data_IF_481011744029
#
_entry.id   IF_481011744029
#
_cell.length_a   1.000
_cell.length_b   1.000
_cell.length_c   1.000
_cell.angle_alpha   90.00
_cell.angle_beta   90.00
_cell.angle_gamma   90.00
#
_symmetry.space_group_name_H-M   'P 1'
#
loop_
_entity.id
_entity.type
_entity.pdbx_description
1 polymer ?
#
# COMPACT_ATOMS: atom_id res chain seq x y z
N UNK A 1 14.70 -17.19 3.02
CA UNK A 1 15.76 -17.49 1.98
C UNK A 1 16.71 -17.73 3.66
N UNK A 2 16.94 -18.82 4.27
CA UNK A 2 17.52 -19.32 5.84
C UNK A 2 19.11 -19.28 5.00
N UNK A 3 19.78 -18.43 6.05
CA UNK A 3 21.37 -18.50 5.56
C UNK A 3 21.93 -17.30 4.71
N UNK A 4 20.95 -16.75 4.51
CA UNK A 4 21.49 -15.39 3.32
C UNK A 4 20.90 -14.10 4.11
N UNK A 5 21.82 -12.96 4.09
CA UNK A 5 21.71 -11.78 4.48
C UNK A 5 20.16 -10.92 3.57
N UNK A 6 18.99 -10.67 4.52
CA UNK A 6 17.70 -9.98 3.47
C UNK A 6 17.77 -8.67 3.72
N UNK A 7 17.11 -7.94 2.81
CA UNK A 7 17.31 -6.11 2.76
C UNK A 7 15.89 -6.55 2.34
N UNK A 8 15.10 -6.17 2.97
CA UNK A 8 13.27 -5.97 2.54
C UNK A 8 12.84 -4.16 3.53
N UNK A 9 11.21 -4.05 2.84
CA UNK A 9 10.79 -3.02 3.20
C UNK A 9 9.76 -3.64 4.07
N UNK A 10 9.68 -2.24 5.34
CA UNK A 10 8.67 -2.83 6.01
C UNK A 10 7.36 -2.67 5.52
N UNK A 11 6.63 -3.74 5.09
CA UNK A 11 5.57 -3.56 4.49
C UNK A 11 4.15 -3.33 5.42
N UNK A 12 4.10 -4.25 6.70
CA UNK A 12 3.23 -3.88 7.69
C UNK A 12 3.00 -2.27 8.08
N UNK A 13 4.33 -1.99 8.68
CA UNK A 13 4.59 -0.52 9.13
C UNK A 13 3.99 0.64 7.94
N UNK A 14 4.44 0.02 7.35
CA UNK A 14 4.03 1.09 5.63
C UNK A 14 2.71 1.57 5.48
N UNK A 15 1.98 0.25 5.78
CA UNK A 15 0.14 -0.24 5.94
C UNK A 15 -0.44 0.47 7.60
N UNK A 16 0.37 0.37 8.49
CA UNK A 16 -0.07 0.95 9.40
C UNK A 16 -0.23 2.32 9.39
N UNK A 17 1.10 3.12 9.29
CA UNK A 17 1.40 4.33 8.71
C UNK A 17 0.72 5.03 8.36
N UNK A 18 0.17 4.55 6.58
CA UNK A 18 -0.71 5.28 6.11
C UNK A 18 -2.46 5.21 6.71
N UNK A 19 -2.65 3.98 6.73
CA UNK A 19 -4.38 3.78 7.42
C UNK A 19 -4.29 4.82 8.71
N UNK A 20 -3.25 5.06 9.64
CA UNK A 20 -3.29 6.22 10.43
C UNK A 20 -3.62 7.42 10.27
N UNK A 21 -3.34 7.55 8.54
CA UNK A 21 -3.52 8.72 8.10
C UNK A 21 -5.10 9.11 8.06
N UNK A 22 -5.89 7.50 7.25
CA UNK A 22 -6.57 7.62 6.85
C UNK A 22 -8.49 7.62 7.66
N UNK A 23 -7.45 7.20 8.47
CA UNK A 23 -8.56 7.27 9.57
C UNK A 23 -9.24 7.95 10.18
N UNK A 24 -8.46 9.24 10.05
CA UNK A 24 -8.78 10.47 10.78
C UNK A 24 -9.90 11.04 10.35
N UNK A 25 -10.07 11.06 8.74
CA UNK A 25 -11.30 11.31 8.21
C UNK A 25 -12.33 10.45 8.08
N UNK A 26 -11.70 9.25 7.09
CA UNK A 26 -12.20 8.55 6.98
C UNK A 26 -13.35 7.39 8.15
N UNK A 27 -14.40 6.92 7.54
CA UNK A 27 -15.41 6.05 8.16
C UNK A 27 -15.85 4.98 7.83
N UNK A 28 -15.99 4.72 6.66
CA UNK A 28 -16.47 3.39 6.06
C UNK A 28 -15.32 2.81 4.81
N UNK A 29 -14.30 2.10 4.92
CA UNK A 29 -13.21 1.42 4.21
C UNK A 29 -13.54 0.54 3.38
N UNK A 30 -13.27 0.55 2.22
CA UNK A 30 -12.71 -0.69 1.49
C UNK A 30 -10.91 -0.81 1.21
N UNK A 31 -10.53 -1.88 0.95
CA UNK A 31 -9.56 -2.32 0.56
C UNK A 31 -9.52 -3.36 -0.78
N UNK A 32 -8.84 -2.73 -1.62
CA UNK A 32 -8.04 -3.31 -2.79
C UNK A 32 -6.78 -3.90 -2.63
N UNK A 33 -6.76 -5.40 -2.26
CA UNK A 33 -5.71 -6.12 -2.08
C UNK A 33 -4.94 -7.21 -3.13
N UNK A 34 -4.10 -7.70 -2.90
CA UNK A 34 -3.59 -8.93 -3.84
C UNK A 34 -3.61 -10.53 -3.26
N UNK A 35 -3.65 -11.31 -4.07
CA UNK A 35 -3.36 -13.04 -3.78
C UNK A 35 -2.74 -12.78 -1.74
N UNK A 36 -2.86 -13.37 -1.25
CA UNK A 36 -2.20 -13.71 0.45
C UNK A 36 -1.32 -14.90 -0.30
N UNK A 37 -0.82 -15.00 -1.08
CA UNK A 37 0.25 -15.85 -1.44
C UNK A 37 1.32 -15.09 -1.21
N UNK A 38 1.12 -13.15 -1.50
CA UNK A 38 1.98 -12.96 -1.67
C UNK A 38 2.44 -12.16 -0.27
N UNK A 39 3.47 -12.55 0.35
CA UNK A 39 3.58 -12.44 2.07
C UNK A 39 3.99 -10.27 1.73
N UNK A 40 4.92 -10.01 1.48
CA UNK A 40 4.56 -8.64 1.70
C UNK A 40 3.50 -7.88 1.28
N UNK A 41 3.33 -8.08 -0.13
CA UNK A 41 2.05 -7.30 -0.42
C UNK A 41 0.62 -7.58 -0.02
N UNK A 42 0.69 -8.97 -0.04
CA UNK A 42 -1.09 -9.57 0.65
C UNK A 42 -1.26 -9.57 1.52
N UNK A 43 -0.53 -10.33 2.45
CA UNK A 43 -0.47 -10.57 3.98
C UNK A 43 0.07 -9.62 4.90
N UNK A 44 1.25 -8.62 4.60
CA UNK A 44 1.48 -7.92 5.82
C UNK A 44 1.11 -6.38 5.61
N UNK A 45 0.70 -5.94 4.23
CA UNK A 45 0.31 -4.53 3.60
C UNK A 45 -1.30 -4.53 4.76
N UNK A 46 -2.38 -5.88 4.10
CA UNK A 46 -3.25 -6.32 4.57
C UNK A 46 -3.51 -5.85 6.16
N UNK A 47 -2.49 -7.14 6.75
CA UNK A 47 -3.04 -7.06 8.32
C UNK A 47 -2.78 -5.75 9.32
N UNK A 48 -1.58 -4.53 8.29
CA UNK A 48 -1.14 -3.66 8.98
C UNK A 48 -2.75 -2.47 9.00
N UNK A 49 -3.36 -2.77 7.78
CA UNK A 49 -4.32 -2.17 7.43
C UNK A 49 -5.75 -2.05 8.56
N UNK A 50 -5.61 -3.69 8.67
CA UNK A 50 -6.99 -4.38 9.72
C UNK A 50 -6.77 -4.43 11.12
N UNK A 51 -5.15 -3.75 11.37
CA UNK A 51 -5.04 -3.78 12.70
C UNK A 51 -5.41 -2.47 13.04
N UNK A 52 -5.05 -1.38 12.22
CA UNK A 52 -5.06 0.19 12.78
C UNK A 52 -6.31 0.65 12.69
N UNK A 53 -7.27 -0.31 11.27
CA UNK A 53 -9.16 0.20 11.53
C UNK A 53 -9.67 -0.61 13.08
N UNK A 54 -9.18 -2.12 13.21
CA UNK A 54 -9.56 -2.60 14.38
C UNK A 54 -9.45 -1.58 15.85
N UNK A 55 -7.93 -1.01 15.83
CA UNK A 55 -7.60 -0.03 16.98
C UNK A 55 -8.09 1.45 17.46
N UNK A 56 -9.58 1.51 16.09
CA UNK A 56 -10.21 2.67 15.77
C UNK A 56 -11.48 2.08 15.89
N UNK A 57 -12.09 1.09 16.13
CA UNK A 57 -13.34 0.40 16.18
C UNK A 57 -13.74 0.71 14.89
N UNK A 58 -13.34 0.39 13.56
CA UNK A 58 -14.01 0.51 12.53
C UNK A 58 -13.69 -0.68 11.65
N UNK A 59 -14.75 -1.31 11.58
CA UNK A 59 -14.83 -2.89 10.83
C UNK A 59 -14.84 -2.66 9.35
N UNK A 60 -13.47 -3.59 9.01
CA UNK A 60 -13.89 -3.48 7.28
C UNK A 60 -14.48 -4.93 6.99
N UNK A 61 -15.52 -4.77 6.36
CA UNK A 61 -16.31 -5.63 5.90
C UNK A 61 -15.77 -6.73 5.36
N UNK A 62 -16.37 -8.41 4.61
CA UNK A 62 -14.84 -8.85 3.91
C UNK A 62 -15.38 -8.59 2.58
N UNK A 63 -16.79 -8.22 2.67
CA UNK A 63 -17.33 -7.80 0.99
C UNK A 63 -16.98 -6.70 0.40
N UNK A 64 -15.85 -5.63 1.85
CA UNK A 64 -15.52 -4.62 1.35
C UNK A 64 -13.72 -4.64 0.88
N UNK A 65 -13.45 -6.24 1.14
CA UNK A 65 -12.14 -6.63 0.61
C UNK A 65 -12.11 -7.01 -0.97
N UNK A 66 -11.55 -6.41 -1.84
CA UNK A 66 -11.70 -7.01 -3.46
C UNK A 66 -10.03 -7.33 -3.96
N UNK A 67 -9.87 -8.54 -4.45
CA UNK A 67 -8.79 -9.33 -4.44
C UNK A 67 -8.18 -8.20 -6.07
N UNK A 68 -6.94 -7.97 -6.30
CA UNK A 68 -6.51 -7.70 -8.02
C UNK A 68 -5.46 -8.31 -8.13
N UNK A 69 -4.43 -7.75 -8.86
CA UNK A 69 -3.79 -8.73 -9.34
C UNK A 69 -2.26 -7.87 -10.26
N UNK A 70 -2.26 -7.00 -9.13
CA UNK A 70 -1.14 -5.78 -9.00
C UNK A 70 -1.24 -4.82 -10.62
N UNK A 71 -2.40 -4.97 -11.48
CA UNK A 71 -2.43 -4.12 -12.96
C UNK A 71 -3.13 -2.65 -12.33
N UNK A 72 -3.01 -1.69 -13.75
CA UNK A 72 -4.15 -0.59 -13.67
C UNK A 72 -5.46 -1.26 -13.72
N UNK A 73 -5.66 -1.88 -14.79
CA UNK A 73 -7.19 -2.82 -15.05
C UNK A 73 -7.54 -3.50 -14.24
N UNK A 74 -7.15 -4.25 -13.20
CA UNK A 74 -7.34 -4.86 -11.87
C UNK A 74 -7.66 -3.70 -10.95
N UNK A 75 -7.21 -2.89 -10.57
CA UNK A 75 -7.49 -1.75 -9.54
C UNK A 75 -8.99 -1.28 -10.09
N UNK A 76 -9.32 -0.87 -11.52
CA UNK A 76 -10.24 -0.21 -12.61
C UNK A 76 -11.98 -1.23 -11.91
N UNK A 77 -11.15 -2.40 -12.08
CA UNK A 77 -12.64 -3.89 -12.59
C UNK A 77 -13.39 -3.63 -10.41
N UNK A 78 -11.80 -4.00 -9.83
CA UNK A 78 -12.40 -4.02 -8.17
C UNK A 78 -12.84 -3.05 -7.71
N UNK A 79 -12.85 -1.69 -8.27
CA UNK A 79 -13.08 -0.22 -7.48
C UNK A 79 -14.63 -0.39 -7.64
N UNK A 80 -14.58 -0.96 -9.43
CA UNK A 80 -16.25 -1.34 -9.67
C UNK A 80 -17.17 -2.28 -8.99
N UNK A 81 -16.59 -3.17 -8.72
CA UNK A 81 -17.21 -4.26 -7.77
C UNK A 81 -17.69 -3.67 -6.36
N UNK A 82 -16.70 -3.40 -5.57
CA UNK A 82 -16.94 -2.55 -4.69
C UNK A 82 -18.09 -0.97 -4.50
N UNK A 83 -17.42 -0.33 -5.26
CA UNK A 83 -18.44 0.94 -5.22
C UNK A 83 -20.31 0.27 -5.79
N UNK A 84 -20.26 -0.77 -6.89
CA UNK A 84 -21.59 -1.42 -7.45
C UNK A 84 -21.96 -1.75 -6.68
N UNK A 85 -21.69 -2.34 -4.67
CA UNK A 85 -22.14 -2.96 -4.07
C UNK A 85 -22.48 -2.29 -2.65
N UNK A 86 -21.49 -1.60 -2.61
CA UNK A 86 -21.04 -0.67 -1.22
C UNK A 86 -21.18 0.79 -1.83
N UNK A 87 -21.42 1.79 -2.80
CA UNK A 87 -21.91 2.91 -2.98
C UNK A 87 -21.15 3.88 -1.58
N UNK A 88 -21.54 3.56 -0.17
CA UNK A 88 -21.13 4.47 0.79
C UNK A 88 -19.98 4.02 1.68
N UNK A 89 -18.68 3.28 1.00
CA UNK A 89 -17.52 3.20 1.03
C UNK A 89 -16.93 4.64 0.71
N UNK A 90 -16.45 5.55 1.95
CA UNK A 90 -15.97 6.46 1.77
C UNK A 90 -14.04 6.92 1.60
N UNK A 91 -13.62 5.86 2.03
CA UNK A 91 -12.11 5.49 2.23
C UNK A 91 -12.16 4.28 1.18
N UNK A 92 -10.50 4.38 0.70
CA UNK A 92 -10.37 3.39 -0.32
C UNK A 92 -8.67 3.29 -0.26
N UNK A 93 -8.33 2.07 0.26
CA UNK A 93 -6.98 1.95 0.75
C UNK A 93 -6.86 0.77 -0.63
N UNK A 94 -5.45 0.95 -1.63
CA UNK A 94 -5.27 0.21 -2.65
C UNK A 94 -4.00 -0.24 -1.72
N UNK A 95 -3.33 -2.22 -1.74
CA UNK A 95 -2.01 -2.18 -2.08
C UNK A 95 -1.09 -1.77 -2.42
N UNK A 96 -1.30 -1.36 -3.78
CA UNK A 96 -0.64 -0.43 -4.82
C UNK A 96 -0.82 0.75 -5.30
N UNK A 97 -0.24 1.73 -5.67
CA UNK A 97 -0.67 2.62 -6.19
C UNK A 97 -1.17 2.30 -7.83
N UNK A 98 -0.56 1.44 -8.60
CA UNK A 98 -0.97 1.46 -9.64
C UNK A 98 -2.62 0.96 -9.61
N UNK A 99 -2.90 -0.15 -9.07
CA UNK A 99 -4.45 -0.72 -8.64
C UNK A 99 -5.23 0.51 -8.13
N UNK A 100 -4.74 1.60 -7.44
CA UNK A 100 -5.21 2.77 -6.54
C UNK A 100 -5.27 3.82 -7.79
N UNK A 101 -4.35 4.46 -8.71
CA UNK A 101 -4.83 4.64 -10.15
C UNK A 101 -5.96 4.23 -10.91
N UNK A 102 -5.95 3.14 -11.20
CA UNK A 102 -7.03 2.08 -11.80
C UNK A 102 -8.35 2.42 -11.17
N UNK A 103 -8.39 2.55 -9.51
CA UNK A 103 -9.58 2.76 -8.84
C UNK A 103 -10.03 3.92 -9.10
N UNK A 104 -9.21 5.14 -9.40
CA UNK A 104 -9.24 6.54 -9.14
C UNK A 104 -9.93 6.49 -10.35
N UNK A 105 -9.49 6.06 -11.47
CA UNK A 105 -10.15 6.44 -13.21
C UNK A 105 -11.71 5.69 -12.64
N UNK A 106 -12.23 4.78 -12.67
CA UNK A 106 -13.12 4.17 -12.39
C UNK A 106 -13.89 5.04 -11.38
N UNK A 107 -13.48 5.49 -10.27
CA UNK A 107 -14.61 6.52 -9.47
C UNK A 107 -14.82 7.94 -10.41
N UNK A 108 -14.05 8.32 -11.09
CA UNK A 108 -13.89 9.26 -11.77
C UNK A 108 -14.54 9.46 -13.17
N UNK A 109 -14.93 8.21 -13.64
CA UNK A 109 -15.64 8.08 -14.98
C UNK A 109 -17.30 8.11 -14.16
N UNK A 110 -17.04 7.57 -12.88
CA UNK A 110 -18.44 7.29 -12.65
C UNK A 110 -19.07 8.62 -11.73
N UNK A 111 -18.55 9.67 -11.90
CA UNK A 111 -18.99 10.81 -11.36
C UNK A 111 -18.61 10.60 -9.47
N UNK A 112 -17.63 9.97 -9.10
CA UNK A 112 -17.41 10.32 -7.98
C UNK A 112 -16.24 11.42 -7.29
N UNK A 113 -16.37 12.30 -6.60
CA UNK A 113 -15.47 13.38 -6.21
C UNK A 113 -14.39 12.81 -5.42
N UNK A 114 -13.20 12.99 -5.90
CA UNK A 114 -11.54 12.57 -4.75
C UNK A 114 -11.31 14.14 -4.41
N UNK A 115 -10.82 14.16 -3.40
CA UNK A 115 -10.80 13.14 -2.26
C UNK A 115 -12.56 13.56 -1.39
N UNK A 116 -13.19 14.30 -1.78
CA UNK A 116 -14.73 14.93 -0.81
C UNK A 116 -15.45 13.76 -0.48
N UNK A 117 -16.48 13.13 -2.14
CA UNK A 117 -17.11 11.81 -1.18
C UNK A 117 -15.88 10.79 -1.28
N UNK A 118 -15.33 10.01 -2.03
CA UNK A 118 -14.36 8.99 -1.44
C UNK A 118 -12.56 9.78 -1.59
N UNK A 119 -11.81 9.12 -0.36
CA UNK A 119 -10.54 9.49 -0.63
C UNK A 119 -9.67 8.22 -1.23
N UNK A 120 -8.64 8.28 -1.57
CA UNK A 120 -7.97 7.04 -2.14
C UNK A 120 -6.56 7.33 -1.51
N UNK A 121 -5.95 6.22 -1.35
CA UNK A 121 -4.62 5.89 -1.13
C UNK A 121 -4.13 4.61 -1.77
N UNK A 122 -2.89 4.54 -1.89
CA UNK A 122 -1.59 3.37 -2.02
C UNK A 122 -0.33 3.56 -1.84
N UNK A 123 0.26 2.68 -2.16
CA UNK A 123 1.67 2.33 -1.64
C UNK A 123 2.91 1.78 -3.14
N UNK A 124 3.53 2.95 -2.62
CA UNK A 124 4.58 2.51 -3.86
C UNK A 124 5.51 3.71 -4.19
N UNK A 125 4.87 5.07 -3.94
CA UNK A 125 5.01 6.29 -4.64
C UNK A 125 5.72 6.57 -6.12
N UNK A 126 4.97 5.73 -7.01
CA UNK A 126 5.29 5.86 -8.21
C UNK A 126 4.97 7.29 -9.41
N UNK A 127 5.42 6.77 -10.68
CA UNK A 127 5.05 7.97 -11.31
C UNK A 127 3.98 7.93 -11.97
N UNK A 128 3.28 7.15 -11.44
CA UNK A 128 1.65 7.15 -12.11
C UNK A 128 0.90 7.90 -11.11
N UNK A 129 1.22 7.74 -9.93
CA UNK A 129 0.57 8.21 -8.41
C UNK A 129 0.66 10.51 -8.70
N UNK A 130 1.72 10.40 -9.01
CA UNK A 130 2.21 11.75 -9.37
C UNK A 130 1.53 12.95 -10.37
N UNK A 131 1.14 12.14 -12.07
CA UNK A 131 0.56 12.65 -12.54
C UNK A 131 -0.55 12.09 -12.53
N UNK A 132 -1.25 11.62 -12.18
CA UNK A 132 -3.15 11.51 -11.86
C UNK A 132 -3.77 12.57 -11.32
N UNK A 133 -4.63 13.09 -11.45
CA UNK A 133 -5.21 14.29 -11.14
C UNK A 133 -7.42 13.73 -10.48
N UNK A 134 -7.15 13.87 -9.03
CA UNK A 134 -6.23 14.07 -7.91
C UNK A 134 -4.99 13.67 -7.56
N UNK A 135 -3.81 14.38 -7.33
CA UNK A 135 -2.48 13.40 -7.11
C UNK A 135 -2.42 12.46 -6.29
N UNK A 136 -1.92 11.46 -5.95
CA UNK A 136 -2.37 9.87 -5.28
C UNK A 136 -1.38 10.41 -3.98
N UNK A 137 -2.04 10.33 -2.61
CA UNK A 137 -1.58 10.18 -1.29
C UNK A 137 -0.91 8.39 -1.28
N UNK A 138 0.31 8.48 -0.86
CA UNK A 138 0.87 7.12 -1.03
C UNK A 138 1.71 6.79 0.33
N UNK A 139 2.39 5.69 0.09
CA UNK A 139 3.80 5.18 0.77
C UNK A 139 4.90 5.34 0.30
N UNK A 140 5.97 6.54 0.27
CA UNK A 140 7.27 6.23 -0.08
C UNK A 140 8.30 5.03 0.33
N UNK A 141 8.80 4.23 -0.11
CA UNK A 141 9.91 3.06 0.11
C UNK A 141 11.14 4.00 -0.39
N UNK A 142 11.90 3.68 0.21
CA UNK A 142 13.48 4.57 0.06
C UNK A 142 14.32 2.91 -0.88
N UNK A 143 13.43 2.47 -2.15
CA UNK A 143 14.43 1.83 -2.93
C UNK A 143 15.51 1.84 -3.16
N UNK A 144 16.38 3.07 -3.80
CA UNK A 144 17.17 3.77 -3.48
C UNK A 144 18.23 3.42 -2.78
N UNK A 145 18.19 3.72 -1.04
CA UNK A 145 18.74 3.06 -0.38
C UNK A 145 18.82 1.74 0.40
N UNK A 146 17.84 1.40 -0.15
CA UNK A 146 17.80 -0.37 0.30
C UNK A 146 18.65 -0.94 -0.86
N UNK A 147 18.63 -0.24 -2.11
CA UNK A 147 19.78 -1.46 -3.78
C UNK A 147 21.21 -0.96 -2.94
N UNK A 148 21.17 0.52 -2.57
CA UNK A 148 22.77 0.82 -1.78
C UNK A 148 23.37 0.09 -0.54
N UNK A 149 22.03 -0.58 0.08
CA UNK A 149 22.74 -1.40 1.28
C UNK A 149 23.02 -2.69 0.58
N UNK A 150 21.65 -3.01 0.07
CA UNK A 150 21.78 -4.65 -0.39
C UNK A 150 23.33 -4.58 -1.54
N UNK A 151 23.87 -3.79 -2.10
CA UNK A 151 25.04 -3.66 -2.68
C UNK A 151 26.18 -3.94 -1.62
N UNK A 152 26.22 -2.73 -1.01
CA UNK A 152 27.37 -3.26 0.35
C UNK A 152 27.59 -4.25 1.13
N UNK A 153 26.45 -5.31 1.67
CA UNK A 153 26.29 -6.42 1.77
C UNK A 153 26.74 -7.48 1.13
N UNK A 154 26.90 -7.22 -0.62
CA UNK A 154 27.58 -8.20 -1.54
C UNK A 154 28.55 -7.89 -1.45
N UNK A 155 28.82 -6.44 -1.69
CA UNK A 155 30.35 -6.82 -1.33
C UNK A 155 31.55 -7.33 -0.13
N UNK A 156 30.51 -7.03 1.02
CA UNK A 156 30.98 -7.70 2.15
C UNK A 156 31.15 -9.54 2.12
N UNK A 157 30.38 -9.55 1.40
CA UNK A 157 30.23 -10.98 1.42
C UNK A 157 30.94 -11.78 0.59
N UNK A 158 31.70 -10.90 -0.69
CA UNK A 158 32.52 -11.20 -1.37
C UNK A 158 33.92 -11.19 -0.96
N UNK A 159 34.22 -9.75 -0.38
CA UNK A 159 35.04 -9.92 0.09
C UNK A 159 36.11 -10.74 1.28
N UNK A 160 34.93 -10.75 2.45
CA UNK A 160 34.88 -11.88 3.53
C UNK A 160 35.17 -13.23 3.20
N UNK A 161 36.52 -13.84 3.73
CA UNK A 161 36.84 -14.75 3.65
C UNK A 161 35.75 -16.10 4.64
N UNK A 162 35.51 -15.61 5.42
CA UNK A 162 34.70 -16.09 6.53
C UNK A 162 33.17 -16.35 5.81
N UNK A 163 33.05 -17.93 5.82
CA UNK A 163 31.51 -17.95 5.88
C UNK A 163 30.69 -18.14 6.74
N UNK A 164 30.31 -16.59 7.60
CA UNK A 164 29.59 -16.52 8.62
C UNK A 164 27.84 -16.71 8.37
N UNK A 165 27.78 -17.71 9.16
CA UNK A 165 26.58 -18.17 8.83
C UNK A 165 25.71 -17.32 9.51
N UNK A 166 25.37 -16.28 9.73
CA UNK A 166 24.73 -15.51 10.64
C UNK A 166 23.37 -14.45 9.74
N UNK A 167 22.72 -15.15 10.04
CA UNK A 167 21.35 -14.69 9.02
C UNK A 167 21.11 -12.88 9.95
N UNK A 168 21.54 -12.05 8.62
CA UNK A 168 21.40 -10.53 8.55
C UNK A 168 20.25 -9.88 7.97
N UNK A 169 18.83 -9.33 9.12
CA UNK A 169 17.65 -8.81 8.42
C UNK A 169 18.20 -7.08 8.40
N UNK A 170 17.93 -6.75 7.41
CA UNK A 170 17.77 -5.22 7.12
C UNK A 170 16.67 -4.66 6.61
N UNK A 171 15.56 -4.18 7.76
CA UNK A 171 14.12 -3.98 7.38
C UNK A 171 14.04 -2.33 7.71
N UNK A 172 14.04 -1.96 6.29
CA UNK A 172 13.84 -0.60 5.52
C UNK A 172 12.69 0.07 5.87
N UNK A 173 12.85 1.28 6.03
CA UNK A 173 11.75 1.85 6.73
C UNK A 173 11.10 3.15 6.16
N UNK A 174 9.78 3.31 5.72
CA UNK A 174 9.08 4.18 4.98
C UNK A 174 8.18 5.42 5.41
N UNK A 175 7.85 5.74 4.16
CA UNK A 175 7.27 7.24 4.41
C UNK A 175 6.17 7.79 4.14
N UNK A 176 4.99 7.87 4.88
CA UNK A 176 3.38 8.50 4.26
C UNK A 176 3.38 9.82 3.12
N UNK A 177 3.10 10.06 2.23
CA UNK A 177 3.27 11.18 1.44
C UNK A 177 1.75 11.72 1.22
N UNK A 178 1.15 12.43 1.93
CA UNK A 178 0.04 13.13 1.65
C UNK A 178 -0.25 13.46 0.38
N UNK A 179 -1.01 13.57 -0.22
CA UNK A 179 -1.45 14.63 -1.67
C UNK A 179 -3.00 14.75 -2.13
N UNK A 180 -3.00 15.20 -2.30
CA UNK A 180 -4.86 15.90 -3.11
C UNK A 180 -5.95 14.25 -2.94
N UNK A 181 -5.23 13.67 -3.16
CA UNK A 181 -6.30 12.47 -2.99
C UNK A 181 -6.85 11.86 -1.52
N UNK A 182 -6.56 12.88 -0.70
CA UNK A 182 -7.09 12.51 1.00
C UNK A 182 -7.71 14.03 1.39
N UNK A 183 -8.06 13.52 2.23
CA UNK A 183 -8.57 14.51 2.24
C UNK A 183 -8.52 15.25 4.01
N UNK A 184 -7.91 16.29 3.95
CA UNK A 184 -7.06 17.17 5.13
C UNK A 184 -8.33 17.81 6.09
N UNK A 185 -8.06 17.69 7.21
CA UNK A 185 -8.58 17.77 8.39
C UNK A 185 -8.68 19.44 8.23
#
# INVERSE_FOLDING_TARGET
LDGYPCIFQDDYKAAVNLTEQMVKTGKKFGYITVTDKDEAVGRQRKSGVEKVLGENQITLESECVKCGNFTLESGYEKAKELFTEHPDVDTLICATDTMAVGAANWLKENGYQIPQQVQIAGMGDSFLGKIIEPKLTTVHFFYKTSGMESAKVLVDLIESKETSSVHKEIKMGCKVVLRESHRNI
#
